data_IF_352458613455
#
_entry.id   IF_352458613455
#
_cell.length_a   1.000
_cell.length_b   1.000
_cell.length_c   1.000
_cell.angle_alpha   90.00
_cell.angle_beta   90.00
_cell.angle_gamma   90.00
#
_symmetry.space_group_name_H-M   'P 1'
#
loop_
_entity.id
_entity.type
_entity.pdbx_description
1 polymer ?
#
# COMPACT_ATOMS: atom_id res chain seq x y z
N UNK A 1 -15.61 -15.35 3.34
CA UNK A 1 -16.02 -13.62 3.72
C UNK A 1 -14.91 -12.96 3.68
N UNK A 2 -14.39 -11.50 3.35
CA UNK A 2 -13.61 -10.89 3.34
C UNK A 2 -13.88 -9.80 4.32
N UNK A 3 -12.66 -9.07 5.32
CA UNK A 3 -13.19 -8.37 6.30
C UNK A 3 -13.24 -7.10 5.66
N UNK A 4 -13.19 -5.81 6.57
CA UNK A 4 -13.63 -4.71 5.90
C UNK A 4 -11.94 -4.43 6.34
N UNK A 5 -11.07 -4.68 6.61
CA UNK A 5 -9.48 -4.64 6.57
C UNK A 5 -9.31 -5.05 4.97
N UNK A 6 -9.75 -6.44 4.85
CA UNK A 6 -9.02 -7.17 3.86
C UNK A 6 -9.78 -6.33 2.63
N UNK A 7 -10.59 -5.70 2.64
CA UNK A 7 -11.35 -5.13 1.52
C UNK A 7 -10.67 -3.63 1.04
N UNK A 8 -10.06 -3.18 2.35
CA UNK A 8 -9.59 -1.67 2.34
C UNK A 8 -8.05 -2.05 1.12
N UNK A 9 -7.70 -3.38 2.09
CA UNK A 9 -6.57 -3.37 1.35
C UNK A 9 -6.27 -3.93 -0.25
N UNK A 10 -6.98 -4.31 -0.49
CA UNK A 10 -7.34 -4.51 -1.92
C UNK A 10 -7.53 -3.04 -2.56
N UNK A 11 -8.54 -2.29 -2.18
CA UNK A 11 -8.77 -1.19 -2.49
C UNK A 11 -7.60 -0.40 -2.59
N UNK A 12 -6.75 -0.14 -1.49
CA UNK A 12 -5.42 0.85 -1.52
C UNK A 12 -4.38 -0.39 -2.79
N UNK A 13 -4.14 -1.14 -2.24
CA UNK A 13 -3.53 -1.88 -4.19
C UNK A 13 -3.76 -1.51 -5.32
N UNK A 14 -5.19 -1.52 -5.63
CA UNK A 14 -5.72 -1.33 -6.67
C UNK A 14 -5.23 0.40 -6.92
N UNK A 15 -5.81 0.78 -5.85
CA UNK A 15 -5.31 2.66 -6.37
C UNK A 15 -3.56 2.75 -6.65
N UNK A 16 -2.72 2.00 -5.95
CA UNK A 16 -1.27 2.41 -5.80
C UNK A 16 -0.96 2.38 -7.43
N UNK A 17 -1.63 0.44 -7.48
CA UNK A 17 -1.26 -0.01 -8.78
C UNK A 17 -1.47 1.20 -10.16
N UNK A 18 -2.76 1.83 -9.86
CA UNK A 18 -2.77 2.26 -10.96
C UNK A 18 -2.33 3.73 -11.15
N UNK A 19 -2.07 4.19 -10.17
CA UNK A 19 -1.35 5.72 -9.68
C UNK A 19 0.33 5.54 -10.37
N UNK A 20 0.53 4.76 -9.68
CA UNK A 20 1.55 3.87 -10.56
C UNK A 20 2.47 3.59 -11.59
N UNK A 21 0.98 3.45 -12.80
CA UNK A 21 1.18 2.28 -13.61
C UNK A 21 2.15 1.26 -13.75
N UNK A 22 1.46 0.10 -12.15
CA UNK A 22 2.46 -1.28 -12.52
C UNK A 22 1.14 -2.08 -12.63
N UNK A 23 1.77 -3.38 -12.97
CA UNK A 23 1.43 -4.49 -13.60
C UNK A 23 0.47 -5.09 -12.06
N UNK A 24 -0.34 -5.87 -12.22
CA UNK A 24 -0.31 -6.66 -11.07
C UNK A 24 1.03 -7.45 -10.12
N UNK A 25 1.53 -7.78 -11.25
CA UNK A 25 2.45 -8.94 -10.62
C UNK A 25 3.91 -7.61 -10.07
N UNK A 26 3.68 -6.95 -10.52
CA UNK A 26 5.00 -5.76 -9.88
C UNK A 26 4.27 -5.49 -8.58
N UNK A 27 2.92 -4.96 -8.59
CA UNK A 27 2.35 -5.02 -7.59
C UNK A 27 2.39 -5.44 -6.13
N UNK A 28 2.36 -7.05 -6.79
CA UNK A 28 2.29 -8.23 -5.78
C UNK A 28 3.96 -7.92 -5.45
N UNK A 29 4.33 -8.27 -6.20
CA UNK A 29 6.56 -8.06 -5.85
C UNK A 29 6.41 -7.11 -4.92
N UNK A 30 5.93 -5.45 -4.88
CA UNK A 30 6.40 -4.85 -4.00
C UNK A 30 5.89 -4.64 -2.88
N UNK A 31 4.60 -4.68 -2.43
CA UNK A 31 3.72 -4.94 -1.75
C UNK A 31 4.18 -6.16 -0.72
N UNK A 32 4.42 -7.40 -1.24
CA UNK A 32 5.50 -8.41 -0.52
C UNK A 32 6.66 -8.36 -0.07
N UNK A 33 7.52 -7.62 -0.35
CA UNK A 33 8.79 -6.98 -0.31
C UNK A 33 9.09 -6.46 0.47
N UNK A 34 8.46 -5.04 0.88
CA UNK A 34 7.77 -4.11 1.87
C UNK A 34 7.23 -4.31 2.61
N UNK A 35 6.62 -4.99 2.57
CA UNK A 35 5.31 -5.64 3.99
C UNK A 35 3.91 -4.92 4.18
N UNK A 36 4.02 -4.08 2.92
CA UNK A 36 2.90 -2.81 2.89
C UNK A 36 0.92 -3.65 2.95
N UNK A 37 1.24 -4.76 2.31
CA UNK A 37 0.19 -5.88 3.33
C UNK A 37 0.04 -5.41 4.67
N UNK A 38 0.67 -6.02 5.56
CA UNK A 38 0.66 -5.66 6.89
C UNK A 38 0.62 -4.55 7.86
N UNK A 39 1.22 -3.81 6.64
CA UNK A 39 1.29 -1.95 7.20
C UNK A 39 -0.11 -1.50 7.06
N UNK A 40 -0.80 -1.89 5.49
CA UNK A 40 -2.07 -1.25 5.38
C UNK A 40 -3.02 -1.84 6.60
N UNK A 41 -3.48 -3.23 7.03
CA UNK A 41 -4.39 -4.32 7.68
C UNK A 41 -4.14 -3.18 8.90
N UNK A 42 -2.66 -2.99 9.57
CA UNK A 42 -2.65 -2.44 10.77
C UNK A 42 -2.94 -0.58 10.77
N UNK A 43 -3.13 -0.27 9.52
CA UNK A 43 -3.30 1.18 10.11
C UNK A 43 -4.33 1.57 9.13
N UNK A 44 -5.39 0.60 9.60
CA UNK A 44 -6.67 0.69 9.02
C UNK A 44 -7.51 2.00 9.02
N UNK A 45 -7.41 2.01 10.87
CA UNK A 45 -8.16 3.15 11.55
C UNK A 45 -7.65 4.25 11.19
N UNK A 46 -6.39 4.62 10.77
CA UNK A 46 -5.85 6.11 10.36
C UNK A 46 -5.75 6.24 8.76
N UNK A 47 -5.76 5.17 8.05
CA UNK A 47 -5.81 5.04 6.56
C UNK A 47 -7.53 5.64 5.95
N UNK A 48 -8.55 4.80 6.58
CA UNK A 48 -9.43 4.44 6.09
C UNK A 48 -10.42 5.65 5.69
N UNK A 49 -10.69 6.88 6.59
CA UNK A 49 -10.64 8.25 6.70
C UNK A 49 -9.93 9.21 5.80
N UNK A 50 -8.56 8.74 5.53
CA UNK A 50 -8.45 9.83 4.26
C UNK A 50 -8.89 9.58 2.93
N UNK A 51 -8.03 10.42 1.92
CA UNK A 51 -8.35 10.53 0.94
C UNK A 51 -7.30 9.91 -0.02
N UNK A 52 -7.47 8.92 -1.04
CA UNK A 52 -6.59 8.40 -1.70
C UNK A 52 -5.48 8.83 -2.03
N UNK A 53 -5.17 10.03 -3.01
CA UNK A 53 -4.08 10.63 -2.95
C UNK A 53 -3.04 10.54 -1.70
N UNK A 54 -3.40 10.85 -0.28
CA UNK A 54 -3.01 10.64 0.96
C UNK A 54 -2.22 9.14 0.88
N UNK A 55 -3.48 8.43 0.82
CA UNK A 55 -2.97 6.67 1.32
C UNK A 55 -2.08 6.53 -0.18
N UNK A 56 -2.00 7.15 -1.29
CA UNK A 56 -0.80 6.78 -2.27
C UNK A 56 0.74 7.33 -1.42
N UNK A 57 0.72 8.68 -1.03
CA UNK A 57 1.74 9.33 -0.55
C UNK A 57 2.02 8.40 0.60
N UNK A 58 1.56 8.00 1.13
CA UNK A 58 1.76 7.30 2.44
C UNK A 58 2.66 5.93 2.51
N UNK A 59 1.82 5.52 1.25
CA UNK A 59 2.89 4.42 0.79
C UNK A 59 3.61 4.15 0.57
N UNK A 60 4.19 5.30 -0.53
CA UNK A 60 5.37 5.55 -0.87
C UNK A 60 6.58 6.14 0.15
N UNK A 61 5.87 6.75 1.59
CA UNK A 61 6.96 7.44 1.81
C UNK A 61 7.24 6.24 3.11
N UNK A 62 6.17 5.08 3.50
CA UNK A 62 6.25 3.74 3.96
C UNK A 62 7.43 3.11 3.57
N UNK A 63 7.30 2.94 1.94
CA UNK A 63 8.37 1.82 0.97
C UNK A 63 9.51 2.46 1.49
N UNK A 64 9.71 3.80 1.13
CA UNK A 64 10.74 4.47 0.98
C UNK A 64 11.65 4.89 2.41
N UNK A 65 11.06 4.87 3.30
CA UNK A 65 11.62 4.70 4.64
C UNK A 65 12.46 2.70 4.67
N UNK A 66 12.11 2.32 3.86
CA UNK A 66 12.67 0.51 4.15
C UNK A 66 13.62 0.29 3.29
N UNK A 67 13.61 1.03 2.19
CA UNK A 67 14.78 0.53 1.15
C UNK A 67 16.07 1.47 1.63
N UNK A 68 17.05 0.01 1.39
CA UNK A 68 18.52 0.24 1.93
C UNK A 68 19.04 1.80 1.28
N UNK A 69 19.85 1.98 2.57
CA UNK A 69 20.33 3.33 2.25
C UNK A 69 21.34 3.35 1.12
N UNK A 70 20.82 3.83 -0.55
CA UNK A 70 22.41 3.88 -1.30
C UNK A 70 23.88 4.87 -0.87
N UNK A 71 24.55 4.27 -1.17
CA UNK A 71 26.10 4.73 -0.78
C UNK A 71 27.18 4.68 -1.53
#
# INVERSE_FOLDING_TARGET
>A
IMSIQGNFMIFCAEQYKMAKHLTGKQLAELFTRYRVWEYIYSCYEALHTTGTNYIIEDIDLYIEARKPAMT
#
